data_IF_857691016006
#
_entry.id   IF_857691016006
#
_cell.length_a   1.000
_cell.length_b   1.000
_cell.length_c   1.000
_cell.angle_alpha   90.00
_cell.angle_beta   90.00
_cell.angle_gamma   90.00
#
_symmetry.space_group_name_H-M   'P 1'
#
loop_
_entity.id
_entity.type
_entity.pdbx_description
1 polymer ?
#
# COMPACT_ATOMS: atom_id res chain seq x y z
N UNK A 1 17.06 -8.44 -21.25
CA UNK A 1 16.40 -7.46 -21.55
C UNK A 1 15.25 -7.53 -20.22
N UNK A 2 15.28 -5.68 -19.71
CA UNK A 2 14.07 -5.38 -18.77
C UNK A 2 12.65 -5.93 -18.93
N UNK A 3 12.19 -6.79 -17.71
CA UNK A 3 11.05 -7.16 -17.91
C UNK A 3 9.88 -6.45 -18.01
N UNK A 4 8.76 -6.39 -18.98
CA UNK A 4 7.89 -5.65 -19.09
C UNK A 4 6.62 -6.11 -19.11
N UNK A 5 5.53 -5.76 -18.06
CA UNK A 5 4.11 -6.27 -18.22
C UNK A 5 3.14 -5.09 -18.70
N UNK A 6 2.68 -5.38 -19.49
CA UNK A 6 1.11 -4.38 -19.47
C UNK A 6 0.00 -4.71 -19.19
N UNK A 7 -0.99 -4.15 -18.40
CA UNK A 7 -2.33 -4.73 -17.97
C UNK A 7 -2.95 -3.33 -18.49
N UNK A 8 -3.66 -3.45 -19.52
CA UNK A 8 -4.55 -1.83 -19.96
C UNK A 8 -5.89 -2.66 -20.86
N UNK A 9 -6.66 -1.77 -20.93
CA UNK A 9 -8.10 -1.85 -21.58
C UNK A 9 -8.54 -2.13 -20.32
N UNK A 10 -9.26 -3.30 -21.05
CA UNK A 10 -10.51 -4.28 -19.93
C UNK A 10 -9.51 -5.90 -19.55
N UNK A 11 -8.44 -5.75 -20.12
CA UNK A 11 -7.84 -7.24 -19.09
C UNK A 11 -7.95 -7.77 -18.33
N UNK A 12 -8.21 -8.95 -17.82
CA UNK A 12 -8.16 -8.95 -16.10
C UNK A 12 -7.06 -10.25 -16.26
N UNK A 13 -6.95 -10.53 -14.61
CA UNK A 13 -6.24 -11.50 -14.12
C UNK A 13 -6.46 -11.59 -13.06
N UNK A 14 -7.18 -13.01 -12.92
CA UNK A 14 -8.38 -12.74 -11.76
C UNK A 14 -8.48 -14.43 -11.60
N UNK A 15 -8.22 -14.97 -10.11
CA UNK A 15 -8.28 -16.62 -9.22
C UNK A 15 -7.12 -17.33 -9.34
N UNK A 16 -6.06 -16.64 -9.48
CA UNK A 16 -4.52 -17.40 -9.34
C UNK A 16 -4.54 -17.38 -8.14
N UNK A 17 -3.76 -18.75 -7.84
CA UNK A 17 -2.92 -18.82 -6.46
C UNK A 17 -1.49 -19.10 -6.72
N UNK A 18 -0.84 -18.74 -5.16
CA UNK A 18 0.81 -18.87 -5.56
C UNK A 18 0.96 -19.94 -3.95
N UNK A 19 1.42 -20.55 -3.31
CA UNK A 19 2.17 -21.56 -2.45
C UNK A 19 2.97 -20.49 -1.85
N UNK A 20 3.53 -18.97 -2.45
CA UNK A 20 4.33 -18.31 -1.81
C UNK A 20 4.11 -16.97 -1.94
N UNK A 21 4.73 -16.36 -3.46
CA UNK A 21 4.31 -14.52 -3.24
C UNK A 21 3.57 -14.53 -4.37
N UNK A 22 3.02 -13.68 -4.32
CA UNK A 22 2.78 -12.88 -5.55
C UNK A 22 0.95 -13.56 -6.17
N UNK A 23 0.26 -13.83 -5.79
CA UNK A 23 -0.99 -14.46 -6.22
C UNK A 23 -0.68 -14.15 -7.71
N UNK A 24 -1.17 -13.27 -7.94
CA UNK A 24 -1.02 -12.77 -9.46
C UNK A 24 0.37 -13.15 -10.57
N UNK A 25 0.77 -11.89 -9.58
CA UNK A 25 2.27 -11.44 -10.15
C UNK A 25 3.48 -11.58 -9.20
N UNK A 26 4.97 -12.39 -9.46
CA UNK A 26 5.69 -12.24 -8.69
C UNK A 26 6.91 -11.48 -9.92
N UNK A 27 7.17 -10.31 -9.81
CA UNK A 27 8.18 -9.03 -10.64
C UNK A 27 9.07 -9.22 -9.36
N UNK A 28 9.77 -9.36 -10.00
CA UNK A 28 12.01 -9.80 -9.78
C UNK A 28 12.90 -8.12 -10.31
N UNK A 29 12.37 -8.00 -11.52
CA UNK A 29 13.14 -6.72 -12.07
C UNK A 29 12.11 -6.25 -13.06
N UNK A 30 12.03 -5.14 -13.26
CA UNK A 30 11.62 -4.42 -14.49
C UNK A 30 10.13 -3.51 -14.26
N UNK A 31 9.35 -3.59 -14.72
CA UNK A 31 8.14 -2.94 -14.77
C UNK A 31 6.76 -2.86 -14.78
N UNK A 32 5.96 -2.99 -14.47
CA UNK A 32 4.48 -3.30 -14.64
C UNK A 32 3.66 -1.99 -14.67
N UNK A 33 3.00 -2.02 -15.45
CA UNK A 33 2.02 -0.72 -15.49
C UNK A 33 0.31 -1.67 -16.19
N UNK A 34 -0.15 -0.72 -15.11
CA UNK A 34 -1.67 -0.93 -15.60
C UNK A 34 -2.56 0.17 -15.91
N UNK A 35 -2.93 0.04 -16.20
CA UNK A 35 -4.10 1.16 -16.66
C UNK A 35 -5.10 1.01 -17.58
N UNK A 36 -6.20 1.80 -17.93
CA UNK A 36 -7.70 1.71 -18.65
C UNK A 36 -8.72 0.89 -17.35
N UNK A 37 -9.30 0.28 -17.34
CA UNK A 37 -10.42 -0.36 -16.68
C UNK A 37 -9.57 -1.92 -16.65
N UNK A 38 -8.34 -2.19 -16.65
CA UNK A 38 -7.80 -3.07 -16.22
C UNK A 38 -8.42 -3.79 -14.65
N UNK A 39 -8.47 -5.28 -14.51
CA UNK A 39 -8.93 -5.75 -13.28
C UNK A 39 -7.66 -7.23 -13.20
N UNK A 40 -6.99 -6.93 -11.66
CA UNK A 40 -6.41 -7.85 -11.06
C UNK A 40 -6.92 -8.39 -9.53
N UNK A 41 -7.84 -9.66 -9.72
CA UNK A 41 -8.86 -9.24 -8.65
C UNK A 41 -8.89 -11.22 -8.32
N UNK A 42 -8.93 -11.23 -7.20
CA UNK A 42 -9.75 -12.17 -6.66
C UNK A 42 -8.57 -13.65 -6.61
N UNK A 43 -7.23 -12.74 -6.79
CA UNK A 43 -6.06 -13.83 -6.76
C UNK A 43 -5.08 -13.98 -5.32
N UNK A 44 -4.52 -14.85 -4.67
CA UNK A 44 -4.72 -15.63 -3.32
C UNK A 44 -2.58 -15.79 -2.92
N UNK A 45 -1.88 -14.97 -2.68
CA UNK A 45 -0.73 -15.74 -2.11
C UNK A 45 -0.44 -16.38 -0.99
N UNK A 46 -0.03 -17.41 -0.62
CA UNK A 46 0.00 -17.77 0.84
C UNK A 46 1.55 -17.25 1.46
N UNK A 47 1.86 -16.48 0.93
CA UNK A 47 2.58 -15.16 2.24
C UNK A 47 2.61 -13.69 1.83
N UNK A 48 3.22 -13.32 0.84
CA UNK A 48 2.87 -12.34 0.71
C UNK A 48 2.54 -11.28 -1.21
N UNK A 49 1.83 -10.34 -0.93
CA UNK A 49 1.74 -9.64 -1.64
C UNK A 49 0.15 -10.86 -2.74
N UNK A 50 -1.34 -10.56 -2.38
CA UNK A 50 -2.27 -11.18 -2.49
C UNK A 50 -2.20 -11.18 -4.39
N UNK A 51 -2.23 -10.09 -4.80
CA UNK A 51 -2.02 -9.79 -6.14
C UNK A 51 -0.79 -9.67 -6.61
N UNK A 52 0.03 -8.93 -6.10
CA UNK A 52 1.71 -8.48 -7.05
C UNK A 52 2.30 -8.61 -5.48
N UNK A 53 3.53 -9.06 -6.42
CA UNK A 53 5.22 -8.89 -4.99
C UNK A 53 6.01 -7.81 -6.04
N UNK A 54 6.61 -7.14 -5.52
CA UNK A 54 7.54 -6.61 -6.23
C UNK A 54 9.13 -6.67 -5.29
N UNK A 55 10.16 -7.38 -6.12
CA UNK A 55 11.17 -8.03 -5.76
C UNK A 55 12.27 -7.03 -6.30
N UNK A 56 13.27 -7.51 -5.79
CA UNK A 56 14.50 -6.68 -6.92
C UNK A 56 15.52 -8.21 -6.58
N UNK A 57 15.75 -8.34 -8.03
CA UNK A 57 16.41 -9.39 -8.37
C UNK A 57 18.07 -8.63 -9.00
N UNK A 58 19.00 -9.29 -8.67
CA UNK A 58 20.30 -8.79 -9.56
C UNK A 58 20.56 -7.20 -9.34
N UNK A 59 20.32 -6.88 -8.54
CA UNK A 59 20.42 -5.24 -7.91
C UNK A 59 20.05 -4.26 -9.49
N UNK A 60 18.61 -4.82 -9.83
CA UNK A 60 17.89 -4.00 -10.64
C UNK A 60 16.76 -3.62 -10.22
N UNK A 61 16.17 -2.20 -10.21
CA UNK A 61 14.85 -1.79 -9.65
C UNK A 61 13.71 -2.49 -10.01
N UNK A 62 12.55 -2.69 -9.21
CA UNK A 62 10.62 -3.28 -10.08
C UNK A 62 10.11 -2.29 -9.47
N UNK A 63 9.62 -1.66 -10.47
CA UNK A 63 8.52 -0.45 -10.75
C UNK A 63 6.98 -1.16 -11.36
N UNK A 64 6.24 -0.60 -10.60
CA UNK A 64 4.65 -0.97 -10.59
C UNK A 64 3.80 0.76 -10.78
N UNK A 65 3.61 0.54 -12.01
CA UNK A 65 2.86 2.12 -12.33
C UNK A 65 1.19 1.68 -12.84
N UNK A 66 0.50 2.41 -11.69
CA UNK A 66 -1.07 2.38 -11.74
C UNK A 66 -1.69 3.77 -12.36
N UNK A 67 -2.47 3.66 -13.45
CA UNK A 67 -2.72 4.99 -13.79
C UNK A 67 -4.14 4.72 -14.11
N UNK A 68 -4.58 3.86 -13.76
CA UNK A 68 -6.08 3.33 -13.58
C UNK A 68 -6.19 1.94 -13.64
N UNK A 69 -7.60 1.45 -13.75
CA UNK A 69 -8.00 -0.01 -13.09
C UNK A 69 -8.28 0.20 -11.75
N UNK A 70 -8.14 -1.34 -11.55
CA UNK A 70 -8.51 -1.96 -10.46
C UNK A 70 -7.69 -3.06 -10.25
N UNK A 71 -7.29 -3.42 -8.40
CA UNK A 71 -6.63 -4.23 -7.70
C UNK A 71 -7.49 -4.56 -6.42
N UNK A 72 -8.69 -5.64 -6.86
CA UNK A 72 -9.74 -5.98 -6.06
C UNK A 72 -9.36 -7.53 -5.33
N UNK A 73 -10.32 -7.04 -4.42
CA UNK A 73 -10.57 -8.62 -3.37
C UNK A 73 -9.44 -10.02 -3.53
N UNK A 74 -8.26 -9.46 -3.34
CA UNK A 74 -6.75 -10.18 -3.76
C UNK A 74 -6.62 -10.37 -2.11
N UNK A 75 -5.78 -11.62 -1.78
CA UNK A 75 -5.20 -12.22 -0.33
C UNK A 75 -4.30 -12.97 0.10
N UNK A 76 -3.37 -12.11 0.69
CA UNK A 76 -2.40 -12.56 1.49
C UNK A 76 -2.33 -12.80 2.72
N UNK A 77 -1.77 -14.37 2.73
CA UNK A 77 -2.25 -14.80 4.33
C UNK A 77 -0.94 -13.97 5.46
N UNK A 78 0.16 -13.53 4.91
CA UNK A 78 0.71 -12.56 5.90
C UNK A 78 0.71 -11.03 5.48
N UNK A 79 1.39 -10.44 4.27
CA UNK A 79 1.64 -8.73 4.47
C UNK A 79 1.36 -8.74 2.83
N UNK A 80 0.53 -7.40 2.89
CA UNK A 80 0.33 -6.52 1.72
C UNK A 80 -0.72 -7.61 0.55
N UNK A 81 -2.13 -7.15 1.20
CA UNK A 81 -3.63 -8.40 0.55
C UNK A 81 -3.50 -8.02 -1.07
N UNK A 82 -2.96 -6.99 -1.27
CA UNK A 82 -3.26 -6.34 -2.84
C UNK A 82 -1.62 -6.25 -3.50
N UNK A 83 -0.24 -5.47 -3.04
CA UNK A 83 0.69 -5.29 -3.06
C UNK A 83 1.40 -5.41 -1.94
N UNK A 84 2.83 -6.01 -2.18
CA UNK A 84 4.03 -6.45 -1.25
C UNK A 84 4.94 -5.77 -2.02
N UNK A 85 5.80 -4.63 -1.47
CA UNK A 85 6.80 -4.19 -2.01
C UNK A 85 8.00 -4.74 -0.83
N UNK A 86 8.88 -5.04 -1.48
CA UNK A 86 9.67 -6.64 -0.14
C UNK A 86 11.51 -5.94 -0.58
N UNK A 87 11.40 -5.70 -1.79
CA UNK A 87 12.60 -5.36 -1.64
C UNK A 87 13.06 -3.68 -1.96
N UNK A 88 14.58 -3.41 -1.56
CA UNK A 88 15.01 -2.10 -2.02
C UNK A 88 14.70 -2.27 -3.02
N UNK A 89 14.80 -0.50 -3.87
CA UNK A 89 14.47 0.35 -4.73
C UNK A 89 13.29 -0.09 -5.78
N UNK A 90 12.58 -1.28 -4.68
CA UNK A 90 11.02 -1.31 -5.05
C UNK A 90 10.10 -0.21 -5.12
N UNK A 91 9.42 0.21 -6.13
CA UNK A 91 8.53 1.40 -6.21
C UNK A 91 7.38 1.43 -6.49
N UNK A 92 6.22 1.74 -5.57
CA UNK A 92 5.01 1.43 -6.35
C UNK A 92 4.51 2.66 -6.69
N UNK A 93 3.84 3.68 -8.46
CA UNK A 93 3.30 4.64 -8.18
C UNK A 93 2.10 4.33 -8.33
N UNK A 94 1.18 5.14 -7.61
CA UNK A 94 -0.19 5.55 -7.73
C UNK A 94 -1.01 6.44 -8.25
N UNK A 95 -1.29 6.83 -9.03
CA UNK A 95 -1.70 8.07 -9.84
C UNK A 95 -3.03 7.93 -9.86
N UNK A 96 -3.74 6.67 -10.58
CA UNK A 96 -4.96 6.52 -10.73
C UNK A 96 -5.46 5.46 -10.57
N UNK A 97 -6.66 4.98 -10.53
CA UNK A 97 -7.02 3.49 -10.30
C UNK A 97 -7.70 3.38 -8.77
N UNK A 98 -8.22 2.13 -8.50
CA UNK A 98 -8.64 1.66 -6.98
C UNK A 98 -8.24 0.02 -6.48
N UNK A 99 -7.75 0.63 -5.50
CA UNK A 99 -7.39 -0.62 -4.90
C UNK A 99 -8.14 -0.97 -3.28
N UNK A 100 -8.69 -2.30 -3.68
CA UNK A 100 -10.25 -2.15 -3.24
C UNK A 100 -10.34 -3.39 -2.44
N UNK A 101 -11.18 -3.60 -1.16
CA UNK A 101 -11.35 -5.30 -0.76
C UNK A 101 -10.50 -5.74 -0.86
N UNK A 102 -9.05 -6.04 -0.49
CA UNK A 102 -7.86 -6.08 -0.57
C UNK A 102 -7.72 -7.10 1.11
N UNK A 103 -7.34 -8.23 1.91
CA UNK A 103 -7.09 -8.77 3.01
C UNK A 103 -5.97 -9.40 3.28
N UNK A 104 -5.27 -8.97 3.98
CA UNK A 104 -4.22 -9.49 4.65
C UNK A 104 -4.07 -9.94 6.28
N UNK A 105 -2.50 -10.45 6.72
CA UNK A 105 -2.72 -10.21 7.83
C UNK A 105 -2.20 -9.08 8.58
N UNK A 106 -0.53 -7.96 7.94
CA UNK A 106 -0.49 -6.65 8.05
C UNK A 106 -0.37 -5.99 6.46
N UNK A 107 -0.98 -4.59 6.50
CA UNK A 107 -1.22 -4.13 5.26
C UNK A 107 -1.99 -4.55 4.33
N UNK A 108 -3.16 -4.21 4.65
CA UNK A 108 -4.41 -4.86 3.59
C UNK A 108 -4.56 -4.55 2.84
N UNK A 109 -4.20 -3.71 2.34
CA UNK A 109 -4.19 -3.45 0.93
C UNK A 109 -2.54 -3.55 0.31
N UNK A 110 -1.36 -2.22 1.13
CA UNK A 110 0.02 -2.53 0.72
C UNK A 110 1.27 -2.38 2.12
N UNK A 111 1.96 -3.12 1.85
CA UNK A 111 3.25 -3.19 2.57
C UNK A 111 4.63 -3.42 2.12
N UNK A 112 5.44 -2.06 3.03
CA UNK A 112 6.42 -1.45 2.07
C UNK A 112 7.33 -2.15 3.51
N UNK A 113 8.25 -2.82 3.10
CA UNK A 113 9.04 -3.89 3.51
C UNK A 113 10.79 -3.44 3.93
N UNK A 114 11.83 -3.01 2.09
CA UNK A 114 12.69 -2.86 2.90
C UNK A 114 12.98 -1.32 2.55
N UNK A 115 14.64 -1.15 2.83
CA UNK A 115 15.14 0.31 2.68
C UNK A 115 15.78 0.23 1.26
N UNK A 116 15.79 1.39 0.53
CA UNK A 116 14.20 1.91 0.75
C UNK A 116 13.32 1.16 -0.35
N UNK A 117 11.99 1.07 -0.08
CA UNK A 117 10.86 0.88 -0.26
C UNK A 117 9.71 2.05 -0.45
N UNK A 118 9.36 2.03 -2.14
CA UNK A 118 7.92 3.39 -2.02
C UNK A 118 6.75 2.86 -2.07
N UNK A 119 6.15 3.87 -1.66
CA UNK A 119 4.70 4.11 -2.41
C UNK A 119 4.69 5.76 -2.39
N UNK A 120 4.41 5.85 -3.74
CA UNK A 120 3.87 7.78 -4.18
C UNK A 120 2.88 7.42 -4.82
N UNK A 121 1.83 8.20 -3.76
CA UNK A 121 0.30 8.23 -4.49
C UNK A 121 0.45 9.78 -4.90
N UNK A 122 0.09 10.26 -5.84
CA UNK A 122 -0.77 10.72 -6.81
C UNK A 122 -2.14 11.62 -6.46
N UNK A 123 -2.80 10.53 -6.84
CA UNK A 123 -4.41 10.02 -7.19
C UNK A 123 -4.81 8.67 -6.77
N UNK A 124 -5.83 8.24 -7.31
CA UNK A 124 -6.29 6.85 -6.49
C UNK A 124 -6.69 6.92 -5.50
N UNK A 125 -7.43 5.71 -5.56
CA UNK A 125 -7.67 5.09 -4.29
C UNK A 125 -8.08 3.85 -3.62
N UNK A 126 -7.34 4.12 -1.90
CA UNK A 126 -6.90 2.84 -1.03
C UNK A 126 -8.04 2.56 -0.34
N UNK A 127 -9.07 1.95 -0.67
CA UNK A 127 -10.25 2.29 0.23
C UNK A 127 -11.28 0.43 0.64
N UNK A 128 -11.40 0.21 2.02
CA UNK A 128 -12.29 -1.00 2.21
C UNK A 128 -11.29 -1.67 2.61
N UNK A 129 -9.91 -1.80 2.82
CA UNK A 129 -9.52 -2.56 2.71
C UNK A 129 -9.43 -3.37 4.33
N UNK A 130 -8.24 -4.48 4.37
CA UNK A 130 -8.82 -4.95 5.40
C UNK A 130 -7.19 -5.84 6.14
N UNK A 131 -6.32 -5.68 7.39
CA UNK A 131 -5.44 -6.39 7.81
C UNK A 131 -6.50 -6.95 9.31
N UNK A 132 -6.01 -8.07 9.35
CA UNK A 132 -6.17 -8.73 10.79
C UNK A 132 -5.07 -8.15 11.91
N UNK A 133 -4.11 -7.94 11.23
CA UNK A 133 -3.41 -7.43 12.28
C UNK A 133 -3.31 -5.50 11.82
N UNK A 134 -1.98 -4.97 11.43
CA UNK A 134 -2.06 -3.52 11.18
C UNK A 134 -2.29 -3.20 9.85
N UNK A 135 -2.10 -1.62 9.79
CA UNK A 135 -2.16 -0.85 8.59
C UNK A 135 -3.19 -1.39 7.81
N UNK A 136 -4.24 -0.94 8.04
CA UNK A 136 -5.74 -1.87 7.08
C UNK A 136 -5.38 -1.21 5.35
N UNK A 137 -5.13 0.26 4.58
CA UNK A 137 -4.72 0.75 4.15
C UNK A 137 -3.27 -0.15 3.61
N UNK A 138 -2.30 0.87 4.29
CA UNK A 138 -0.65 0.63 3.93
C UNK A 138 -0.14 0.36 5.67
N UNK A 139 0.71 -0.25 5.51
CA UNK A 139 2.03 -0.80 6.63
C UNK A 139 3.02 -0.35 6.36
N UNK A 140 3.57 0.53 7.07
CA UNK A 140 5.36 0.93 7.01
C UNK A 140 5.82 0.33 7.59
N UNK A 141 6.97 -0.60 7.20
CA UNK A 141 7.75 -1.58 7.96
C UNK A 141 9.18 -1.53 8.56
N UNK A 142 9.90 -1.08 7.57
CA UNK A 142 11.49 -0.67 7.78
C UNK A 142 11.85 0.75 7.82
N UNK A 143 13.08 1.00 8.51
CA UNK A 143 14.26 2.05 8.29
C UNK A 143 13.85 2.15 6.69
N UNK A 144 13.83 3.26 6.06
CA UNK A 144 13.46 3.92 4.59
C UNK A 144 12.70 3.35 3.89
N UNK A 145 11.77 3.02 4.66
CA UNK A 145 10.45 2.73 3.70
C UNK A 145 9.82 3.93 4.01
N UNK A 146 9.18 4.21 2.46
CA UNK A 146 8.39 5.60 2.43
C UNK A 146 7.06 5.53 2.02
N UNK A 147 6.24 6.25 2.42
CA UNK A 147 4.83 7.08 1.81
C UNK A 147 4.60 8.25 1.80
N UNK A 148 4.34 8.30 0.39
CA UNK A 148 4.13 9.70 -0.20
C UNK A 148 3.29 9.93 -0.50
N UNK A 149 2.18 10.75 0.08
CA UNK A 149 1.02 10.90 -0.72
C UNK A 149 0.84 12.45 -0.65
N UNK A 150 0.67 12.52 -1.96
CA UNK A 150 0.26 14.35 -2.85
C UNK A 150 -1.10 14.61 -2.90
N UNK A 151 -1.54 13.05 -3.10
CA UNK A 151 -3.22 13.09 -3.62
C UNK A 151 -3.70 11.93 -3.21
N UNK A 152 -4.58 11.73 -3.79
CA UNK A 152 -5.65 10.52 -3.33
C UNK A 152 -6.70 10.32 -2.08
N UNK A 153 -7.07 9.21 -2.09
CA UNK A 153 -7.82 8.73 -1.04
C UNK A 153 -7.38 7.65 -0.17
N UNK A 154 -7.37 7.72 1.36
CA UNK A 154 -6.80 6.39 1.79
C UNK A 154 -8.20 6.18 2.73
N UNK A 155 -9.21 5.47 2.56
CA UNK A 155 -10.27 5.69 3.32
C UNK A 155 -11.07 4.12 3.12
N UNK A 156 -12.04 4.09 4.60
CA UNK A 156 -12.45 2.80 4.72
C UNK A 156 -11.84 1.83 4.93
N UNK A 157 -10.67 1.61 4.91
CA UNK A 157 -9.76 0.83 5.54
C UNK A 157 -10.24 -0.05 7.26
N UNK A 158 -9.93 -1.03 7.59
CA UNK A 158 -9.78 -1.72 8.76
C UNK A 158 -8.64 -2.06 9.23
N UNK A 159 -8.16 -2.09 10.15
CA UNK A 159 -7.42 -2.72 11.17
C UNK A 159 -7.79 -3.32 12.85
N UNK A 160 -7.55 -4.61 12.61
CA UNK A 160 -7.62 -4.99 14.19
C UNK A 160 -6.91 -4.23 15.33
N UNK A 161 -5.19 -4.29 14.78
CA UNK A 161 -4.44 -3.87 15.60
C UNK A 161 -4.52 -2.23 15.38
N UNK A 162 -3.51 -1.44 14.41
CA UNK A 162 -3.55 -0.19 14.51
C UNK A 162 -3.21 0.07 13.70
N UNK A 163 -3.28 1.92 12.86
CA UNK A 163 -3.39 2.25 11.57
C UNK A 163 -4.71 1.67 10.51
N UNK A 164 -5.92 2.06 11.02
CA UNK A 164 -6.97 1.45 9.83
C UNK A 164 -6.61 1.97 8.39
N UNK A 165 -5.93 3.18 8.54
CA UNK A 165 -5.51 3.79 7.10
C UNK A 165 -4.26 3.18 7.18
N UNK A 166 -3.22 3.70 7.84
CA UNK A 166 -1.90 3.94 7.95
C UNK A 166 -0.95 3.53 8.98
N UNK A 167 -0.37 2.49 8.84
CA UNK A 167 0.76 2.23 10.37
C UNK A 167 1.89 2.56 9.67
N UNK A 168 2.80 2.94 11.04
CA UNK A 168 4.10 2.97 11.14
C UNK A 168 4.72 2.11 12.16
N UNK A 169 5.65 1.26 11.84
CA UNK A 169 6.19 0.42 13.00
C UNK A 169 6.79 1.50 13.58
N UNK A 170 6.55 1.25 15.31
CA UNK A 170 7.42 1.99 16.47
C UNK A 170 8.70 1.70 16.24
N UNK A 171 9.00 0.27 15.88
CA UNK A 171 10.37 -0.26 16.20
C UNK A 171 11.44 0.47 14.98
N UNK A 172 11.12 0.90 13.50
CA UNK A 172 11.88 1.20 12.75
C UNK A 172 11.66 2.45 12.34
N UNK A 173 12.53 3.03 11.59
CA UNK A 173 12.41 4.39 11.19
C UNK A 173 11.78 4.87 9.76
N UNK A 174 10.33 4.00 9.50
CA UNK A 174 9.78 4.46 8.24
C UNK A 174 9.16 5.60 8.46
N UNK A 175 8.86 6.40 7.12
CA UNK A 175 8.38 7.98 6.94
C UNK A 175 7.15 7.87 6.29
N UNK A 176 6.00 8.94 6.93
CA UNK A 176 5.37 9.06 6.47
C UNK A 176 5.46 10.72 5.83
N UNK A 177 5.10 11.07 4.46
CA UNK A 177 5.74 11.87 4.13
C UNK A 177 4.21 12.79 3.24
N UNK A 178 3.95 14.20 3.66
CA UNK A 178 2.23 14.74 2.77
C UNK A 178 2.73 15.99 1.64
N UNK A 179 1.93 16.09 1.08
CA UNK A 179 1.67 17.89 0.50
C UNK A 179 0.36 17.32 -0.68
N UNK A 180 0.40 18.66 -1.04
CA UNK A 180 -1.07 18.83 -1.74
C UNK A 180 -2.68 18.55 -1.36
N UNK A 181 -2.92 17.36 -1.73
CA UNK A 181 -4.15 17.38 -1.37
C UNK A 181 -4.64 15.80 -1.01
N UNK A 182 -4.06 14.88 -0.03
CA UNK A 182 -4.56 13.51 0.44
C UNK A 182 -5.69 13.98 0.93
N UNK A 183 -6.42 12.50 1.20
CA UNK A 183 -7.18 12.34 2.23
C UNK A 183 -7.15 11.09 2.56
N UNK A 184 -6.56 11.31 3.82
CA UNK A 184 -6.60 10.11 5.11
C UNK A 184 -7.80 9.83 5.89
N UNK A 185 -8.75 9.48 5.83
CA UNK A 185 -9.87 9.31 6.60
C UNK A 185 -11.17 8.39 6.76
N UNK A 186 -11.47 8.24 7.73
CA UNK A 186 -12.74 7.51 7.92
C UNK A 186 -12.22 5.76 8.14
N UNK A 187 -11.07 5.75 8.27
CA UNK A 187 -9.97 4.02 8.46
C UNK A 187 -10.21 4.15 9.92
N UNK A 188 -10.62 2.71 10.49
CA UNK A 188 -10.84 2.32 11.81
C UNK A 188 -9.88 1.12 11.80
N UNK A 189 -10.14 1.09 13.82
CA UNK A 189 -9.39 0.10 14.03
C UNK A 189 -10.86 -0.46 15.29
N UNK A 190 -11.55 -1.38 15.35
CA UNK A 190 -12.03 -2.06 16.38
C UNK A 190 -13.57 -1.18 16.17
N UNK A 191 -14.09 -0.40 15.19
CA UNK A 191 -15.13 0.49 14.84
C UNK A 191 -14.48 2.50 15.13
N UNK A 192 -13.37 1.71 15.79
CA UNK A 192 -13.12 4.03 16.35
C UNK A 192 -12.22 4.26 15.39
N UNK A 193 -12.22 5.27 14.75
CA UNK A 193 -11.57 6.39 14.03
C UNK A 193 -9.88 6.38 14.21
N UNK A 194 -9.02 5.31 13.62
CA UNK A 194 -7.74 5.45 13.22
C UNK A 194 -7.02 5.73 11.59
N UNK A 195 -7.13 6.68 11.25
CA UNK A 195 -6.98 6.77 10.38
C UNK A 195 -4.98 6.55 10.32
N UNK A 196 -4.18 7.24 10.41
CA UNK A 196 -2.94 7.69 10.72
C UNK A 196 -2.49 6.92 12.62
N UNK A 197 -1.96 6.25 12.25
CA UNK A 197 -1.12 5.66 13.73
C UNK A 197 0.00 5.99 13.35
N UNK A 198 0.44 7.21 14.21
CA UNK A 198 2.12 7.59 14.37
C UNK A 198 2.30 6.93 16.10
N UNK A 199 3.62 6.45 15.90
CA UNK A 199 3.60 6.04 16.98
C UNK A 199 4.82 6.89 17.44
N UNK A 200 5.30 6.89 18.93
CA UNK A 200 6.16 7.78 19.81
C UNK A 200 6.95 7.79 19.20
N UNK A 201 7.71 9.11 19.26
CA UNK A 201 9.02 10.12 18.62
C UNK A 201 8.58 9.68 17.04
N UNK A 202 7.97 9.13 16.39
CA UNK A 202 7.99 9.26 15.05
C UNK A 202 6.85 10.82 14.24
N UNK A 203 7.88 11.21 13.39
CA UNK A 203 7.11 12.12 12.30
C UNK A 203 6.42 12.03 11.10
N UNK A 204 5.38 12.79 11.30
CA UNK A 204 4.78 12.93 9.93
C UNK A 204 5.27 14.11 9.10
N UNK A 205 6.13 13.76 7.82
CA UNK A 205 6.67 15.14 7.15
C UNK A 205 5.65 15.84 6.20
N UNK A 206 5.57 17.08 6.42
CA UNK A 206 5.07 17.64 5.48
C UNK A 206 6.02 18.10 4.24
N UNK A 207 6.44 17.88 3.05
CA UNK A 207 7.11 18.10 2.21
C UNK A 207 6.66 18.87 1.18
N UNK A 208 5.33 19.04 1.06
CA UNK A 208 4.77 20.28 0.14
C UNK A 208 4.11 21.04 0.87
N UNK A 209 3.24 22.14 0.39
CA UNK A 209 2.57 22.62 1.71
C UNK A 209 0.68 21.76 1.17
N UNK A 210 0.57 21.72 2.25
CA UNK A 210 -1.26 21.33 2.01
C UNK A 210 -1.89 22.28 1.69
N UNK A 211 -3.11 21.65 0.25
CA UNK A 211 -3.96 22.44 -0.51
C UNK A 211 -5.29 22.25 0.59
N UNK A 212 -6.27 23.24 0.08
CA UNK A 212 -7.53 23.12 0.97
C UNK A 212 -8.14 22.31 0.47
N UNK A 213 -9.00 21.57 1.52
CA UNK A 213 -9.24 20.19 1.44
C UNK A 213 -8.48 19.05 1.70
N UNK A 214 -7.47 18.95 1.51
CA UNK A 214 -6.72 17.80 2.49
C UNK A 214 -7.57 17.52 4.31
N UNK A 215 -6.83 16.54 4.39
CA UNK A 215 -7.78 16.00 5.59
C UNK A 215 -6.56 14.72 5.58
N UNK A 216 -6.02 14.45 7.12
CA UNK A 216 -5.21 13.12 7.54
C UNK A 216 -5.57 13.52 8.97
N UNK A 217 -6.20 12.29 9.54
CA UNK A 217 -6.89 11.95 10.77
C UNK A 217 -5.59 11.30 11.25
N UNK A 218 -5.07 11.85 12.43
CA UNK A 218 -3.64 11.13 13.04
C UNK A 218 -4.13 10.92 14.63
N UNK A 219 -3.69 9.40 14.80
CA UNK A 219 -4.11 8.81 16.04
C UNK A 219 -2.57 8.67 16.71
N UNK A 220 -2.08 9.05 18.11
CA UNK A 220 -0.80 9.28 18.31
C UNK A 220 -1.25 7.92 19.55
N UNK A 221 0.25 7.37 19.78
CA UNK A 221 0.13 6.51 21.09
C UNK A 221 0.57 7.30 22.04
N UNK A 222 -0.36 7.32 23.41
CA UNK A 222 -0.30 7.90 24.25
C UNK A 222 0.36 9.14 24.03
N UNK A 223 -0.59 10.17 24.07
CA UNK A 223 -0.52 11.62 25.20
C UNK A 223 0.00 11.67 26.67
N UNK A 224 0.62 11.59 26.89
CA UNK A 224 0.98 11.53 28.42
C UNK A 224 0.97 13.01 28.25
N UNK A 225 0.16 13.82 29.24
CA UNK A 225 -0.07 15.33 29.77
C UNK A 225 1.22 14.77 30.76
#
# INVERSE_FOLDING_TARGET
>A
GNGKITISGSAQITGNSSSLDGGAILMGWGEINISGSAKINSNTASRWGGAICLRQDSNQSTMLYMRGGEISGNRANSEGGAVHVFDKDCQFFLYDGKITGNTSGDGGAIYLNQEPSWLIMQGGEISGNTATGNGGGVYIYRTGSVCQLYGGKIENNKASGNGGGIYINPSNSGQLRVGNKPLVQNNTVSGKANNVYLPSGKTLTIEIGMSKGASIGVTTANISY
#
